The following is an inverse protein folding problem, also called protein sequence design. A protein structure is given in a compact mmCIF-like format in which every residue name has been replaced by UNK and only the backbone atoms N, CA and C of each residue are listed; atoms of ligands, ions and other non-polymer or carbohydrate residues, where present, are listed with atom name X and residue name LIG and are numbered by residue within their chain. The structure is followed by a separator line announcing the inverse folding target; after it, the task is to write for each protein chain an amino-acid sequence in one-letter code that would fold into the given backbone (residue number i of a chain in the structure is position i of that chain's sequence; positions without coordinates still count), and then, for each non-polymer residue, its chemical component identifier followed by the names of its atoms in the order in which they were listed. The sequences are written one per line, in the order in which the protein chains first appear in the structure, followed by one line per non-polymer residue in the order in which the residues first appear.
data_IF_051497625559
#
_entry.id   IF_051497625559
#
_cell.length_a   1.000
_cell.length_b   1.000
_cell.length_c   1.000
_cell.angle_alpha   90.00
_cell.angle_beta   90.00
_cell.angle_gamma   90.00
#
_symmetry.space_group_name_H-M   'P 1'
#
loop_
_entity.id
_entity.type
_entity.pdbx_description
1 polymer ?
#
# COMPACT_ATOMS: atom_id res chain seq x y z
N UNK A 1 -13.59 -3.40 -9.29
CA UNK A 1 -12.58 -3.16 -10.73
C UNK A 1 -10.60 -2.84 -10.28
N UNK A 2 -10.57 -3.94 -11.24
CA UNK A 2 -9.02 -3.80 -11.50
C UNK A 2 -8.56 -2.36 -12.30
N UNK A 3 -7.49 -1.25 -11.65
CA UNK A 3 -7.58 -0.36 -11.88
C UNK A 3 -6.04 -0.14 -11.97
N UNK A 4 -5.53 -0.88 -13.54
CA UNK A 4 -3.94 -0.81 -13.82
C UNK A 4 -3.73 0.49 -13.74
N UNK A 5 -4.24 1.87 -13.53
CA UNK A 5 -4.08 3.17 -13.09
C UNK A 5 -3.89 3.92 -11.83
N UNK A 6 -3.02 4.13 -11.33
CA UNK A 6 -3.43 5.26 -9.81
C UNK A 6 -3.06 6.48 -10.69
N UNK A 7 -4.52 6.86 -10.44
CA UNK A 7 -4.41 8.81 -10.91
C UNK A 7 -3.41 9.04 -9.72
N UNK A 8 -2.62 10.27 -10.15
CA UNK A 8 -1.73 10.78 -8.95
C UNK A 8 -2.92 12.42 -8.50
N UNK A 9 -2.31 13.28 -7.47
CA UNK A 9 -2.43 14.23 -7.00
C UNK A 9 -2.84 15.67 -7.43
N UNK A 10 -4.00 16.17 -7.89
CA UNK A 10 -3.90 17.83 -8.20
C UNK A 10 -3.11 18.34 -6.64
N UNK A 11 -2.24 19.09 -7.42
CA UNK A 11 -1.29 20.06 -6.43
C UNK A 11 -1.27 21.20 -7.19
N UNK A 12 -1.72 22.29 -6.49
CA UNK A 12 -1.37 23.96 -6.87
C UNK A 12 -0.13 24.42 -7.20
N UNK A 13 0.39 24.55 -7.76
CA UNK A 13 1.99 24.49 -8.61
C UNK A 13 2.26 26.23 -8.84
N UNK A 14 3.80 26.67 -8.61
CA UNK A 14 3.77 27.50 -9.36
C UNK A 14 5.29 27.33 -10.59
N UNK A 15 4.78 27.77 -11.48
CA UNK A 15 5.93 27.25 -12.96
C UNK A 15 7.41 28.67 -12.49
N UNK A 16 8.76 27.80 -11.90
CA UNK A 16 9.97 28.18 -11.82
C UNK A 16 10.61 28.24 -13.15
N UNK A 17 9.55 27.82 -14.71
CA UNK A 17 10.38 28.15 -15.46
C UNK A 17 11.47 26.87 -15.69
N UNK A 18 12.56 27.69 -15.87
CA UNK A 18 13.96 25.95 -16.07
C UNK A 18 14.36 24.92 -14.70
N UNK A 19 13.46 25.48 -13.72
CA UNK A 19 13.26 24.65 -12.39
C UNK A 19 11.92 23.70 -12.70
N UNK A 20 11.13 24.15 -13.25
CA UNK A 20 9.94 22.98 -13.47
C UNK A 20 8.62 23.59 -12.61
N UNK A 21 7.39 23.03 -12.36
CA UNK A 21 6.65 23.52 -11.44
C UNK A 21 6.91 23.06 -10.04
N UNK A 22 6.73 23.89 -9.06
CA UNK A 22 7.50 23.67 -7.62
C UNK A 22 5.86 23.82 -6.80
N UNK A 23 5.56 22.59 -6.20
CA UNK A 23 4.35 21.99 -5.52
C UNK A 23 4.24 23.68 -4.08
N UNK A 24 3.00 24.74 -4.35
CA UNK A 24 2.90 25.66 -3.40
C UNK A 24 1.57 25.23 -2.72
N UNK A 25 1.25 25.70 -1.52
CA UNK A 25 0.36 25.65 -0.49
C UNK A 25 -0.58 26.31 -1.35
N UNK A 26 -2.09 25.94 -1.39
CA UNK A 26 -3.74 26.50 -1.42
C UNK A 26 -3.39 27.46 -0.63
N UNK A 27 -4.04 29.35 -0.62
CA UNK A 27 -4.54 30.16 -0.28
C UNK A 27 -5.85 30.45 0.12
N UNK A 28 -6.41 30.08 0.97
CA UNK A 28 -7.78 30.30 1.12
C UNK A 28 -8.64 29.09 0.25
N UNK A 29 -8.23 27.71 -0.18
CA UNK A 29 -8.57 27.22 -1.15
C UNK A 29 -8.61 27.25 -2.51
N UNK A 30 -7.61 28.83 -2.76
CA UNK A 30 -7.29 29.08 -4.21
C UNK A 30 -5.95 28.80 -4.25
N UNK A 31 -6.04 28.66 -5.74
CA UNK A 31 -4.04 28.29 -5.99
C UNK A 31 -3.63 29.44 -7.16
N UNK A 32 -2.89 30.20 -6.06
CA UNK A 32 -2.10 31.20 -7.07
C UNK A 32 -1.04 30.41 -7.69
N UNK A 33 -1.18 29.93 -8.94
CA UNK A 33 -0.29 29.10 -9.77
C UNK A 33 -1.30 28.03 -11.02
N UNK A 34 -0.73 27.23 -11.22
CA UNK A 34 -1.33 25.81 -12.01
C UNK A 34 -1.58 24.75 -11.30
N UNK A 35 -2.84 24.26 -11.61
CA UNK A 35 -3.19 23.08 -11.03
C UNK A 35 -2.39 21.89 -11.96
N UNK A 36 -1.57 21.11 -11.40
CA UNK A 36 -0.50 19.91 -11.63
C UNK A 36 -1.03 18.91 -11.24
N UNK A 37 -0.94 17.56 -11.93
CA UNK A 37 -1.39 16.03 -11.18
C UNK A 37 -0.02 15.61 -10.91
N UNK A 38 0.85 14.77 -9.86
CA UNK A 38 1.50 14.68 -9.34
C UNK A 38 1.34 12.96 -8.90
N UNK A 39 2.32 11.67 -9.27
CA UNK A 39 2.26 10.92 -8.63
C UNK A 39 1.38 9.60 -9.90
N UNK A 40 1.50 10.15 -10.52
CA UNK A 40 0.27 8.92 -11.93
C UNK A 40 1.26 7.99 -12.13
N UNK A 41 0.95 6.73 -11.98
CA UNK A 41 1.78 6.01 -12.49
C UNK A 41 0.72 4.41 -12.76
N UNK A 42 1.24 3.31 -13.96
CA UNK A 42 0.71 2.31 -13.91
C UNK A 42 1.53 1.07 -13.22
N UNK A 43 0.20 0.32 -12.71
CA UNK A 43 0.76 -0.42 -11.78
C UNK A 43 0.65 -0.22 -10.36
N UNK A 44 0.24 -1.16 -9.94
CA UNK A 44 0.48 -0.39 -8.23
C UNK A 44 0.16 -1.87 -7.58
N UNK A 45 0.71 -2.41 -6.37
CA UNK A 45 1.03 -3.38 -5.63
C UNK A 45 0.72 -2.98 -4.28
N UNK A 46 -0.60 -3.46 -3.81
CA UNK A 46 -0.93 -3.67 -2.20
C UNK A 46 -1.19 -4.89 -2.24
N UNK A 47 -1.02 -5.46 -0.96
CA UNK A 47 -1.20 -6.67 -0.19
C UNK A 47 -1.56 -6.78 1.16
N UNK A 48 -1.84 -7.83 1.14
CA UNK A 48 -2.33 -8.51 3.05
C UNK A 48 -1.45 -9.47 3.14
N UNK A 49 -0.83 -9.73 4.33
CA UNK A 49 -0.24 -11.36 4.58
C UNK A 49 -0.83 -11.18 5.86
N UNK A 50 -0.85 -12.54 5.98
CA UNK A 50 -1.48 -12.99 7.44
C UNK A 50 -0.50 -14.19 8.19
N UNK A 51 -0.35 -14.07 9.27
CA UNK A 51 0.75 -14.87 10.05
C UNK A 51 0.07 -16.39 10.82
N UNK A 52 0.20 -17.01 10.91
CA UNK A 52 -0.04 -18.67 11.45
C UNK A 52 1.03 -18.77 12.16
N UNK A 53 0.61 -19.35 13.40
CA UNK A 53 1.52 -19.85 14.28
C UNK A 53 0.82 -21.35 14.79
N UNK A 54 0.37 -22.49 13.75
CA UNK A 54 -0.46 -23.85 14.60
C UNK A 54 -1.44 -23.56 14.65
N UNK A 55 -2.14 -22.09 15.18
CA UNK A 55 -3.42 -21.86 15.03
C UNK A 55 -4.17 -22.19 14.28
N UNK A 56 -5.71 -22.40 13.96
CA UNK A 56 -6.61 -22.22 13.13
C UNK A 56 -6.54 -20.48 12.57
N UNK A 57 -6.87 -19.67 13.50
CA UNK A 57 -6.93 -18.17 13.48
C UNK A 57 -5.58 -17.67 13.42
N UNK A 58 -5.01 -16.58 12.26
CA UNK A 58 -4.00 -15.76 12.32
C UNK A 58 -3.96 -15.42 13.53
N UNK A 59 -2.83 -15.24 13.93
CA UNK A 59 -2.07 -14.59 14.91
C UNK A 59 -1.87 -12.79 14.82
N UNK A 60 -1.67 -12.57 13.34
CA UNK A 60 -1.02 -11.35 12.82
C UNK A 60 -1.29 -10.94 11.47
N UNK A 61 -1.80 -9.57 11.29
CA UNK A 61 -1.72 -9.15 10.19
C UNK A 61 -1.17 -8.20 9.63
N UNK A 62 -0.77 -8.04 8.25
CA UNK A 62 0.04 -6.89 7.36
C UNK A 62 -0.97 -6.22 6.24
N UNK A 63 -1.31 -5.27 6.32
CA UNK A 63 -1.47 -4.58 5.58
C UNK A 63 -0.36 -3.77 4.98
N UNK A 64 -0.38 -3.75 3.36
CA UNK A 64 0.58 -2.61 2.57
C UNK A 64 -0.70 -1.29 2.34
N UNK A 65 -0.02 -0.31 2.04
CA UNK A 65 -0.78 0.82 1.01
C UNK A 65 0.24 1.32 1.22
N UNK A 66 0.24 1.83 -0.26
CA UNK A 66 1.45 3.12 -1.14
C UNK A 66 2.66 2.54 -0.88
N UNK A 67 3.76 3.56 -0.40
CA UNK A 67 4.60 2.96 0.32
C UNK A 67 4.66 3.00 1.82
N UNK A 68 4.14 2.73 2.41
CA UNK A 68 3.62 2.13 3.94
C UNK A 68 3.15 1.26 4.30
N UNK A 69 2.62 0.65 5.67
CA UNK A 69 2.38 -0.64 5.91
C UNK A 69 2.11 -0.75 7.28
N UNK A 70 0.58 -1.43 7.43
CA UNK A 70 0.31 -1.46 8.96
C UNK A 70 0.40 -2.84 9.33
N UNK A 71 1.40 -3.48 11.14
CA UNK A 71 0.84 -4.42 11.54
C UNK A 71 -0.46 -4.22 12.84
N UNK A 72 -0.89 -5.31 12.56
CA UNK A 72 -2.55 -5.21 13.47
C UNK A 72 -2.27 -6.81 14.09
N UNK A 73 -2.48 -6.95 15.60
CA UNK A 73 -2.64 -8.13 15.93
C UNK A 73 -3.59 -9.30 16.20
N UNK A 74 -3.83 -10.16 16.11
CA UNK A 74 -5.22 -10.72 16.34
C UNK A 74 -5.93 -10.77 18.06
N UNK A 75 -7.66 -10.37 17.85
CA UNK A 75 -7.46 -10.56 19.68
C UNK A 75 -8.87 -11.43 19.48
N UNK A 76 -8.76 -12.59 20.16
CA UNK A 76 -9.66 -13.64 20.25
C UNK A 76 -10.59 -13.37 20.77
N UNK A 77 -10.43 -12.70 22.31
CA UNK A 77 -11.50 -12.37 22.83
C UNK A 77 -12.63 -11.09 22.59
N UNK A 78 -11.92 -10.50 21.23
CA UNK A 78 -12.60 -9.39 20.59
C UNK A 78 -13.53 -10.20 19.03
N UNK A 79 -12.22 -10.94 18.51
CA UNK A 79 -12.51 -11.62 17.51
C UNK A 79 -12.30 -10.20 16.36
N UNK A 80 -11.48 -9.76 16.47
CA UNK A 80 -10.46 -8.52 15.58
C UNK A 80 -9.11 -8.03 15.40
N UNK A 81 -8.71 -7.79 14.81
CA UNK A 81 -7.69 -7.52 14.54
C UNK A 81 -6.86 -5.98 14.72
N UNK A 82 -6.59 -5.72 15.91
CA UNK A 82 -6.12 -4.30 16.60
C UNK A 82 -4.69 -3.83 16.01
N UNK A 83 -4.52 -2.84 15.84
CA UNK A 83 -3.14 -1.92 15.17
C UNK A 83 -2.06 -2.05 16.42
N UNK A 84 -0.91 -2.62 15.99
CA UNK A 84 0.32 -2.63 16.78
C UNK A 84 1.32 -1.89 16.47
N UNK A 85 1.48 -1.89 14.97
CA UNK A 85 2.25 -0.82 14.73
C UNK A 85 2.83 -0.17 13.06
N UNK A 86 3.42 0.29 12.76
CA UNK A 86 3.40 0.62 10.91
C UNK A 86 4.78 0.81 10.67
N UNK A 87 5.22 0.40 9.25
CA UNK A 87 6.00 0.39 8.63
C UNK A 87 6.15 1.54 7.47
N UNK A 88 6.92 2.56 7.31
CA UNK A 88 7.05 3.02 6.38
C UNK A 88 8.37 3.03 5.43
N UNK A 89 8.20 2.79 4.01
CA UNK A 89 9.63 2.14 3.01
C UNK A 89 9.86 3.68 2.36
N UNK A 90 9.09 4.47 2.07
CA UNK A 90 10.17 5.68 1.46
C UNK A 90 9.47 7.12 2.35
N UNK A 91 9.67 8.21 2.20
CA UNK A 91 10.07 9.06 2.77
C UNK A 91 9.37 9.63 4.25
N UNK A 92 10.58 10.56 4.60
CA UNK A 92 10.52 11.49 5.73
C UNK A 92 9.31 11.18 6.35
N UNK A 93 8.45 11.98 4.70
CA UNK A 93 6.88 13.23 5.61
C UNK A 93 5.41 12.24 5.67
N UNK A 94 5.87 10.83 5.42
CA UNK A 94 4.73 9.89 5.15
C UNK A 94 4.51 9.37 6.86
N UNK A 95 3.21 10.04 7.23
CA UNK A 95 2.94 9.35 8.56
C UNK A 95 1.35 8.90 8.80
N UNK A 96 0.77 7.84 8.00
CA UNK A 96 -0.41 7.65 8.06
C UNK A 96 -1.05 7.53 9.37
N UNK A 97 -2.25 7.80 9.45
CA UNK A 97 -3.05 7.03 10.62
C UNK A 97 -4.19 6.07 9.66
N UNK A 98 -3.99 4.89 10.69
CA UNK A 98 -4.37 3.90 10.14
C UNK A 98 -5.29 3.70 11.12
N UNK A 99 -6.36 2.88 10.52
CA UNK A 99 -7.92 2.26 11.65
C UNK A 99 -7.40 1.72 12.65
N UNK A 100 -7.68 1.92 13.47
CA UNK A 100 -6.79 1.13 15.33
C UNK A 100 -7.16 -0.25 14.87
N UNK A 101 -8.82 -0.76 14.30
CA UNK A 101 -9.38 -2.20 14.42
C UNK A 101 -9.74 -2.33 12.88
N UNK A 102 -9.24 -3.73 12.84
CA UNK A 102 -9.97 -4.14 11.21
C UNK A 102 -10.88 -5.45 11.59
N UNK A 103 -12.35 -4.97 11.24
CA UNK A 103 -13.04 -6.12 11.90
C UNK A 103 -13.17 -7.48 10.86
N UNK A 104 -13.43 -8.51 11.08
CA UNK A 104 -13.83 -9.95 10.21
C UNK A 104 -15.40 -9.42 10.07
N UNK A 105 -15.85 -10.08 8.77
CA UNK A 105 -16.94 -10.00 8.05
C UNK A 105 -17.71 -10.90 8.79
N UNK A 106 -19.34 -10.60 9.06
CA UNK A 106 -20.15 -12.15 9.25
C UNK A 106 -21.55 -12.23 7.91
N UNK A 107 -21.79 -13.46 7.86
CA UNK A 107 -20.61 -14.57 8.20
C UNK A 107 -19.62 -14.81 7.73
N UNK A 108 -18.75 -15.55 8.54
CA UNK A 108 -17.34 -16.39 7.30
C UNK A 108 -16.43 -15.29 7.96
N UNK A 109 -15.68 -14.74 8.66
CA UNK A 109 -14.79 -14.50 9.46
C UNK A 109 -13.78 -14.10 9.10
N UNK A 110 -13.69 -13.82 8.03
CA UNK A 110 -12.11 -13.32 7.06
C UNK A 110 -12.20 -11.59 7.49
N UNK A 111 -10.76 -11.16 7.00
CA UNK A 111 -10.80 -10.19 6.56
C UNK A 111 -11.47 -9.17 5.17
N UNK A 112 -12.33 -8.02 5.74
CA UNK A 112 -12.37 -7.81 5.06
C UNK A 112 -11.63 -6.00 4.65
N UNK A 113 -11.20 -6.07 3.59
CA UNK A 113 -9.82 -4.75 3.19
C UNK A 113 -10.88 -4.06 2.29
N UNK A 114 -10.08 -2.61 2.07
CA UNK A 114 -11.09 -1.47 1.20
C UNK A 114 -10.36 -0.47 0.31
N UNK A 115 -10.23 -0.57 -0.90
CA UNK A 115 -9.09 -0.27 -2.17
C UNK A 115 -10.05 1.03 -1.93
N UNK A 116 -8.95 2.27 -1.84
CA UNK A 116 -9.13 3.57 -2.21
C UNK A 116 -9.63 4.09 -3.97
N UNK A 117 -10.23 4.82 -3.85
CA UNK A 117 -10.74 5.36 -5.35
C UNK A 117 -9.45 5.89 -6.13
N UNK A 118 -9.14 5.50 -7.00
CA UNK A 118 -8.28 5.85 -8.07
C UNK A 118 -7.16 5.51 -7.57
N UNK A 119 -6.71 5.87 -6.40
CA UNK A 119 -5.21 5.76 -5.74
C UNK A 119 -4.94 4.02 -5.36
N UNK A 120 -5.92 3.37 -5.36
CA UNK A 120 -5.31 2.00 -4.49
C UNK A 120 -5.05 1.39 -2.85
N UNK A 121 -4.85 2.45 -2.83
CA UNK A 121 -4.23 2.44 -1.07
C UNK A 121 -5.56 1.17 0.21
N UNK A 122 -4.67 0.57 -0.11
CA UNK A 122 -5.47 -0.60 0.85
C UNK A 122 -5.76 -0.72 2.48
N UNK A 123 -7.20 -0.04 2.91
CA UNK A 123 -7.12 0.05 3.92
C UNK A 123 -8.10 -0.97 4.93
N UNK A 124 -7.70 -0.70 6.05
CA UNK A 124 -8.72 -2.00 7.01
C UNK A 124 -9.80 -1.48 7.73
N UNK A 125 -10.41 0.06 7.30
CA UNK A 125 -11.56 0.30 7.33
C UNK A 125 -12.21 1.30 6.09
N UNK A 126 -13.55 1.46 5.73
CA UNK A 126 -14.01 2.37 4.89
C UNK A 126 -14.12 4.02 5.63
N UNK A 127 -14.03 4.95 4.72
CA UNK A 127 -13.66 6.14 5.19
C UNK A 127 -12.75 7.00 4.57
N UNK A 128 -12.15 8.19 4.68
CA UNK A 128 -11.23 9.26 4.56
C UNK A 128 -9.79 9.10 5.38
N UNK A 129 -8.87 8.37 4.63
CA UNK A 129 -8.08 8.05 5.11
C UNK A 129 -6.92 9.00 4.80
N UNK A 130 -5.76 9.47 5.74
CA UNK A 130 -5.23 10.74 5.18
C UNK A 130 -3.71 9.99 5.65
N UNK A 131 -2.74 9.94 4.39
CA UNK A 131 -1.65 9.40 4.43
C UNK A 131 -0.07 9.67 4.18
N UNK A 132 -0.36 11.26 3.88
CA UNK A 132 0.82 12.47 3.45
C UNK A 132 0.41 13.77 4.27
N UNK A 133 1.50 14.07 5.36
CA UNK A 133 1.56 15.16 6.21
C UNK A 133 1.45 16.07 5.25
N UNK A 134 2.01 16.17 4.23
CA UNK A 134 2.18 18.00 3.29
C UNK A 134 2.18 17.14 1.85
N UNK A 135 0.95 17.17 1.76
CA UNK A 135 0.01 18.28 0.96
C UNK A 135 -1.11 17.90 1.09
N UNK A 136 -1.52 17.12 2.56
CA UNK A 136 -2.80 16.96 3.00
C UNK A 136 -3.75 16.05 2.08
N UNK A 137 -3.20 14.97 1.29
CA UNK A 137 -3.42 13.93 0.67
C UNK A 137 -4.12 12.81 1.21
N UNK A 138 -5.52 12.86 0.92
CA UNK A 138 -6.22 12.01 1.36
C UNK A 138 -6.59 10.86 -0.07
N UNK A 139 -6.92 9.35 0.78
CA UNK A 139 -7.67 8.48 0.24
C UNK A 139 -8.88 8.39 0.54
N UNK A 140 -10.21 7.97 -0.36
CA UNK A 140 -11.30 7.40 -0.33
C UNK A 140 -11.82 6.35 -0.24
N UNK A 141 -12.05 5.78 0.84
CA UNK A 141 -12.09 4.38 0.31
C UNK A 141 -13.56 3.88 1.05
N UNK A 142 -14.49 2.76 0.64
CA UNK A 142 -16.27 2.50 1.10
C UNK A 142 -16.66 0.90 0.57
N UNK A 143 -17.64 0.63 1.03
CA UNK A 143 -18.11 -0.47 0.86
C UNK A 143 -18.31 -0.94 -0.58
N UNK A 144 -18.33 0.31 -1.67
CA UNK A 144 -18.22 -0.05 -3.28
C UNK A 144 -18.60 -1.84 -3.69
N UNK A 145 -18.46 -2.26 -4.84
CA UNK A 145 -18.45 -3.91 -5.29
C UNK A 145 -17.68 -4.60 -4.23
N UNK A 146 -17.86 -5.64 -3.58
CA UNK A 146 -17.30 -6.60 -2.91
C UNK A 146 -16.80 -7.55 -4.22
N UNK A 147 -14.91 -7.79 -3.76
CA UNK A 147 -14.55 -9.02 -4.72
C UNK A 147 -13.98 -10.10 -3.84
N UNK A 148 -15.11 -11.12 -3.73
CA UNK A 148 -14.79 -12.25 -2.81
C UNK A 148 -13.52 -13.11 -3.72
N UNK A 149 -12.41 -12.55 -3.07
CA UNK A 149 -11.23 -13.32 -3.30
C UNK A 149 -11.17 -14.79 -2.93
N UNK A 150 -11.59 -14.65 -2.01
CA UNK A 150 -11.99 -16.38 -1.80
C UNK A 150 -11.84 -17.10 -2.24
N UNK A 151 -12.77 -16.78 -3.31
CA UNK A 151 -13.17 -18.00 -4.83
C UNK A 151 -11.93 -18.38 -5.61
N UNK A 152 -11.43 -17.78 -5.43
CA UNK A 152 -10.10 -18.26 -6.30
C UNK A 152 -8.66 -18.04 -5.94
N UNK A 153 -9.06 -18.95 -4.44
CA UNK A 153 -7.41 -18.99 -4.03
C UNK A 153 -6.27 -19.79 -4.84
N UNK A 154 -5.44 -19.38 -4.95
CA UNK A 154 -4.68 -20.37 -5.44
C UNK A 154 -3.27 -20.50 -4.76
N UNK A 155 -2.63 -21.53 -4.07
CA UNK A 155 -1.88 -22.27 -3.14
C UNK A 155 -0.28 -22.20 -4.12
N UNK A 156 0.68 -21.09 -3.93
CA UNK A 156 2.04 -21.48 -3.93
C UNK A 156 3.05 -21.51 -3.12
N UNK A 157 3.79 -22.85 -2.99
CA UNK A 157 4.88 -22.68 -2.27
C UNK A 157 5.95 -21.80 -2.25
N UNK A 158 5.99 -21.38 -1.02
CA UNK A 158 7.15 -20.05 -1.51
C UNK A 158 8.50 -20.85 -1.84
N UNK A 159 9.39 -20.40 -2.57
CA UNK A 159 10.93 -21.29 -3.14
C UNK A 159 10.69 -21.74 -4.10
N UNK A 160 9.20 -22.67 -4.41
CA UNK A 160 8.70 -23.69 -5.76
C UNK A 160 9.20 -22.83 -6.47
N UNK A 161 9.74 -24.09 -7.69
CA UNK A 161 9.75 -22.93 -9.19
C UNK A 161 8.21 -22.83 -9.65
N UNK A 162 7.89 -21.83 -10.15
CA UNK A 162 6.30 -21.45 -10.56
C UNK A 162 6.44 -21.13 -12.11
N UNK A 163 5.79 -22.17 -12.58
CA UNK A 163 5.50 -21.78 -14.05
C UNK A 163 5.21 -20.22 -14.69
N UNK A 164 4.48 -19.40 -13.87
CA UNK A 164 4.53 -18.27 -13.86
C UNK A 164 5.68 -17.45 -14.18
N UNK A 165 5.83 -17.08 -14.98
CA UNK A 165 7.12 -15.99 -15.82
C UNK A 165 6.97 -14.95 -15.05
N UNK A 166 5.38 -14.13 -14.68
CA UNK A 166 5.50 -12.84 -14.44
C UNK A 166 5.76 -12.55 -12.91
N UNK A 167 5.54 -13.87 -11.72
CA UNK A 167 5.83 -14.03 -10.36
C UNK A 167 7.32 -13.61 -9.97
N UNK A 168 8.07 -13.91 -10.84
CA UNK A 168 9.76 -14.15 -10.97
C UNK A 168 10.30 -13.15 -11.74
N UNK A 169 9.18 -11.69 -12.05
CA UNK A 169 10.07 -10.51 -12.61
C UNK A 169 10.56 -9.82 -11.98
N UNK A 170 11.81 -9.42 -11.97
CA UNK A 170 12.82 -8.61 -11.06
C UNK A 170 12.71 -7.42 -11.18
N UNK A 171 12.07 -6.86 -12.61
CA UNK A 171 11.98 -5.53 -12.49
C UNK A 171 10.80 -4.58 -11.73
N UNK A 172 10.64 -2.96 -12.27
CA UNK A 172 9.47 -2.95 -11.75
C UNK A 172 8.52 -2.84 -12.42
N UNK A 173 7.36 -3.04 -12.24
CA UNK A 173 6.13 -3.18 -13.09
C UNK A 173 5.74 -1.81 -13.68
N UNK A 174 4.72 -1.68 -14.86
CA UNK A 174 4.29 -0.27 -15.24
C UNK A 174 4.95 0.54 -16.16
N UNK A 175 5.23 1.43 -16.01
CA UNK A 175 5.64 2.51 -16.70
C UNK A 175 7.35 3.27 -16.14
N UNK A 176 8.14 3.53 -16.51
CA UNK A 176 9.11 4.59 -15.83
C UNK A 176 8.62 5.70 -15.48
N UNK A 177 9.27 6.27 -14.37
CA UNK A 177 9.57 7.75 -13.71
C UNK A 177 9.28 8.86 -14.89
N UNK A 178 8.75 10.01 -15.20
CA UNK A 178 9.19 11.07 -16.28
C UNK A 178 8.46 12.34 -15.34
N UNK A 179 9.27 13.58 -16.26
CA UNK A 179 8.84 14.70 -15.79
C UNK A 179 8.92 15.26 -14.23
N UNK A 180 10.25 14.75 -13.66
CA UNK A 180 10.57 14.83 -11.76
C UNK A 180 11.16 16.42 -12.18
N UNK A 181 11.05 17.04 -11.02
CA UNK A 181 11.19 18.06 -10.48
C UNK A 181 12.94 18.16 -10.23
N UNK A 182 13.98 18.82 -10.50
CA UNK A 182 15.28 18.74 -10.61
C UNK A 182 15.81 18.30 -9.25
N UNK A 183 14.91 18.62 -8.27
CA UNK A 183 15.03 18.07 -6.60
C UNK A 183 15.17 16.34 -6.50
N UNK A 184 14.68 16.27 -7.64
CA UNK A 184 14.07 14.36 -7.75
C UNK A 184 15.03 13.50 -7.56
N UNK A 185 16.18 14.16 -8.07
CA UNK A 185 17.75 13.34 -8.16
C UNK A 185 18.35 13.83 -5.93
N UNK A 186 17.53 14.31 -5.25
CA UNK A 186 18.08 14.65 -4.04
C UNK A 186 17.06 13.91 -2.92
N UNK A 187 16.29 12.67 -3.25
CA UNK A 187 15.58 11.92 -2.59
C UNK A 187 14.33 12.37 -2.49
N UNK A 188 14.24 13.25 -3.14
CA UNK A 188 12.58 13.89 -3.03
C UNK A 188 11.60 13.75 -3.75
N UNK A 189 10.91 12.56 -4.04
CA UNK A 189 9.97 12.27 -4.85
C UNK A 189 8.97 12.74 -5.93
N UNK A 190 9.45 14.39 -6.74
CA UNK A 190 8.13 14.49 -6.96
C UNK A 190 8.37 14.60 -8.31
N UNK A 191 7.31 13.21 -9.28
CA UNK A 191 7.36 13.48 -10.58
C UNK A 191 5.64 13.51 -10.92
N UNK A 192 5.43 14.16 -11.62
CA UNK A 192 4.28 14.21 -12.88
C UNK A 192 4.01 12.82 -12.63
N UNK A 193 4.61 11.75 -13.59
CA UNK A 193 4.68 10.38 -13.42
C UNK A 193 5.42 9.50 -13.06
N UNK A 194 5.44 8.33 -11.98
CA UNK A 194 6.49 7.78 -10.83
C UNK A 194 6.76 6.65 -11.83
N UNK A 195 7.40 5.74 -11.23
CA UNK A 195 7.72 3.88 -11.66
C UNK A 195 6.71 3.85 -10.69
N UNK A 196 6.04 1.81 -11.41
CA UNK A 196 5.54 1.26 -10.70
C UNK A 196 6.51 0.63 -9.61
N UNK A 197 5.46 -0.23 -8.41
CA UNK A 197 6.43 -0.83 -7.70
C UNK A 197 7.67 -2.50 -8.31
N UNK A 198 8.30 -2.46 -7.22
CA UNK A 198 8.90 -3.86 -8.30
C UNK A 198 8.37 -4.73 -7.95
N UNK A 199 9.27 -6.08 -8.82
CA UNK A 199 8.68 -7.58 -8.54
C UNK A 199 8.61 -8.07 -6.96
N UNK A 200 7.49 -9.05 -7.30
CA UNK A 200 7.11 -9.85 -5.44
C UNK A 200 8.92 -10.21 -5.39
N UNK A 201 9.87 -11.14 -5.58
CA UNK A 201 10.78 -11.29 -5.49
C UNK A 201 11.99 -10.44 -4.85
N UNK A 202 11.70 -8.93 -4.97
CA UNK A 202 12.51 -7.71 -4.49
C UNK A 202 11.80 -7.63 -3.12
N UNK A 203 10.34 -7.93 -2.96
CA UNK A 203 9.89 -7.45 -1.88
C UNK A 203 10.35 -7.96 -0.63
N UNK A 204 10.39 -7.39 0.91
CA UNK A 204 11.05 -8.17 2.17
C UNK A 204 9.53 -8.73 2.56
N UNK A 205 9.94 -9.74 3.35
CA UNK A 205 9.18 -10.67 3.86
C UNK A 205 8.32 -9.37 5.14
N UNK A 206 6.84 -9.57 5.69
CA UNK A 206 6.52 -8.96 6.77
C UNK A 206 6.40 -9.61 7.97
N UNK A 207 6.73 -11.08 7.71
CA UNK A 207 6.71 -12.42 8.74
C UNK A 207 8.07 -12.96 8.92
N UNK A 208 7.94 -13.47 9.57
CA UNK A 208 9.40 -14.22 9.63
C UNK A 208 8.99 -15.40 10.77
N UNK A 209 9.04 -16.96 9.99
CA UNK A 209 8.70 -17.68 11.04
C UNK A 209 9.92 -17.90 11.71
N UNK A 210 9.53 -18.46 12.81
CA UNK A 210 10.65 -18.79 14.09
C UNK A 210 11.50 -19.85 13.32
N UNK A 211 12.88 -19.55 13.59
CA UNK A 211 13.35 -21.10 13.70
C UNK A 211 13.48 -22.06 15.04
N UNK A 212 12.35 -22.91 13.61
CA UNK A 212 13.07 -23.85 15.05
C UNK A 212 14.60 -24.83 15.20
N UNK A 213 14.76 -24.99 16.57
CA UNK A 213 15.87 -24.98 16.57
C UNK A 213 16.28 -26.31 16.25
N UNK A 214 17.47 -27.28 15.70
CA UNK A 214 17.62 -28.58 15.17
C UNK A 214 17.16 -29.55 16.46
N UNK A 215 16.74 -29.07 17.47
CA UNK A 215 16.79 -30.53 18.60
C UNK A 215 15.42 -31.04 18.64
N UNK A 216 14.32 -30.76 18.14
CA UNK A 216 12.49 -31.29 18.64
C UNK A 216 12.00 -31.18 17.39
N UNK A 217 12.18 -32.23 16.38
CA UNK A 217 11.22 -33.10 15.34
C UNK A 217 11.15 -33.62 15.86
N UNK A 218 10.35 -34.39 16.53
CA UNK A 218 9.25 -35.68 17.38
C UNK A 218 8.05 -35.60 16.41
N UNK A 219 8.60 -37.11 15.74
CA UNK A 219 7.76 -37.36 14.79
C UNK A 219 6.14 -38.08 15.29
#
# INVERSE_FOLDING_TARGET
MFYPFSQGKSLCTFDMGRFGAWPIPKVNNYCLGNIKEFGSHVGDWEHISLYFEGSESPKKMYVSTHDVGAFYRFSKEHNWFEYESQEIRKGILQRPKFPPVMRLSKPGNHPVLFAAKGSHGLWTAPGRHRFVRIPRLHDDSGFGTPWFTWKNVQLLKALSPTKRNWLRYRGKWGNPKSRCHPISKLGINICEITDGPTGIPLKKKNFHCPTVPMGNQVY
#
